data_IF_571714852519
#
_entry.id   IF_571714852519
#
_cell.length_a   1.000
_cell.length_b   1.000
_cell.length_c   1.000
_cell.angle_alpha   90.00
_cell.angle_beta   90.00
_cell.angle_gamma   90.00
#
_symmetry.space_group_name_H-M   'P 1'
#
loop_
_entity.id
_entity.type
_entity.pdbx_description
1 polymer ?
#
# COMPACT_ATOMS: atom_id res chain seq x y z
N UNK A 1 -11.72 17.87 -16.69
CA UNK A 1 -11.73 17.98 -15.39
C UNK A 1 -11.41 16.65 -14.82
N UNK A 2 -10.52 16.45 -13.68
CA UNK A 2 -10.45 15.38 -13.05
C UNK A 2 -11.64 14.99 -11.74
N UNK A 3 -11.70 13.83 -11.88
CA UNK A 3 -12.90 12.94 -10.79
C UNK A 3 -11.73 12.32 -9.81
N UNK A 4 -11.35 12.44 -8.34
CA UNK A 4 -10.73 11.92 -7.36
C UNK A 4 -11.39 11.39 -6.27
N UNK A 5 -11.23 10.33 -5.93
CA UNK A 5 -11.85 9.87 -4.76
C UNK A 5 -10.75 9.35 -3.66
N UNK A 6 -10.72 9.62 -2.72
CA UNK A 6 -9.95 9.90 -1.62
C UNK A 6 -10.47 9.24 -0.06
N UNK A 7 -10.13 8.41 0.15
CA UNK A 7 -10.61 7.88 1.76
C UNK A 7 -9.75 8.84 2.79
N UNK A 8 -10.14 9.10 3.84
CA UNK A 8 -9.89 10.34 4.92
C UNK A 8 -10.11 9.50 6.04
N UNK A 9 -9.11 9.27 7.03
CA UNK A 9 -9.51 9.22 8.61
C UNK A 9 -9.60 10.58 9.05
N UNK A 10 -11.53 10.74 9.05
CA UNK A 10 -11.51 11.57 10.19
C UNK A 10 -12.89 11.23 11.20
N UNK A 11 -12.22 11.92 12.23
CA UNK A 11 -13.06 11.15 13.73
C UNK A 11 -14.17 12.60 14.33
N UNK A 12 -13.20 13.88 14.02
CA UNK A 12 -14.05 15.00 14.14
C UNK A 12 -14.64 16.26 13.37
N UNK A 13 -16.02 16.82 13.32
CA UNK A 13 -16.10 17.44 12.96
C UNK A 13 -15.15 18.80 12.62
N UNK A 14 -14.41 19.10 13.24
CA UNK A 14 -12.89 20.32 13.35
C UNK A 14 -11.85 19.87 12.59
N UNK A 15 -12.05 18.46 12.24
CA UNK A 15 -11.17 17.45 10.97
C UNK A 15 -12.14 17.91 9.94
N UNK A 16 -12.80 17.57 9.94
CA UNK A 16 -13.77 17.93 8.30
C UNK A 16 -13.83 19.02 7.83
N UNK A 17 -14.24 20.24 8.88
CA UNK A 17 -13.70 21.56 8.35
C UNK A 17 -12.13 21.66 7.95
N UNK A 18 -11.15 21.62 8.74
CA UNK A 18 -9.79 21.43 8.31
C UNK A 18 -9.47 20.92 6.92
N UNK A 19 -10.38 19.80 7.21
CA UNK A 19 -9.97 19.21 5.59
C UNK A 19 -10.78 19.45 4.27
N UNK A 20 -11.69 20.08 4.35
CA UNK A 20 -12.44 21.23 3.15
C UNK A 20 -11.74 22.05 3.20
N UNK A 21 -11.28 23.10 4.32
CA UNK A 21 -10.43 24.35 4.21
C UNK A 21 -9.11 24.24 3.53
N UNK A 22 -8.59 23.01 3.80
CA UNK A 22 -6.95 22.53 2.99
C UNK A 22 -7.38 22.32 1.44
N UNK A 23 -8.16 21.41 1.21
CA UNK A 23 -8.58 20.83 -0.34
C UNK A 23 -8.53 22.63 -1.01
N UNK A 24 -9.73 23.03 -0.82
CA UNK A 24 -10.20 24.71 -1.06
C UNK A 24 -8.83 25.26 -1.27
N UNK A 25 -8.09 25.71 -0.27
CA UNK A 25 -6.75 26.40 -0.61
C UNK A 25 -6.38 25.93 -1.86
N UNK A 26 -6.58 24.61 -2.71
CA UNK A 26 -5.60 24.05 -3.56
C UNK A 26 -6.67 24.87 -4.87
N UNK A 27 -5.74 25.23 -5.85
CA UNK A 27 -6.20 25.81 -7.12
C UNK A 27 -7.20 25.23 -8.04
N UNK A 28 -8.26 25.22 -9.15
CA UNK A 28 -8.10 24.53 -10.22
C UNK A 28 -9.49 23.58 -9.18
N UNK A 29 -10.11 23.84 -8.15
CA UNK A 29 -11.01 23.02 -7.62
C UNK A 29 -12.61 23.77 -8.00
N UNK A 30 -13.12 22.89 -8.54
CA UNK A 30 -14.78 23.16 -8.97
C UNK A 30 -16.04 22.58 -7.77
N UNK A 31 -15.84 21.57 -7.34
CA UNK A 31 -16.40 20.99 -6.17
C UNK A 31 -15.96 19.41 -5.23
N UNK A 32 -16.33 19.96 -3.72
CA UNK A 32 -15.47 19.17 -2.52
C UNK A 32 -17.22 18.76 -2.29
N UNK A 33 -16.90 17.01 -2.02
CA UNK A 33 -18.14 16.58 -1.27
C UNK A 33 -17.23 16.09 -0.25
N UNK A 34 -18.06 15.44 1.10
CA UNK A 34 -17.19 14.44 2.28
C UNK A 34 -18.49 13.84 2.46
N UNK A 35 -18.42 12.48 2.47
CA UNK A 35 -19.30 11.81 2.71
C UNK A 35 -18.58 11.04 4.24
N UNK A 36 -19.21 11.22 5.41
CA UNK A 36 -18.68 11.58 6.96
C UNK A 36 -18.82 9.66 6.97
N UNK A 37 -19.68 8.99 6.58
CA UNK A 37 -20.23 7.51 6.61
C UNK A 37 -19.53 6.75 6.04
N UNK A 38 -18.83 6.87 4.95
CA UNK A 38 -17.72 6.00 4.22
C UNK A 38 -16.33 6.51 4.81
N UNK A 39 -16.49 7.86 5.41
CA UNK A 39 -14.88 8.40 5.27
C UNK A 39 -14.40 8.71 3.76
N UNK A 40 -14.58 8.94 3.28
CA UNK A 40 -14.59 9.46 1.91
C UNK A 40 -14.88 10.67 1.42
N UNK A 41 -13.55 11.67 0.91
CA UNK A 41 -13.50 12.98 -0.26
C UNK A 41 -13.73 12.56 -1.44
N UNK A 42 -14.55 13.42 -1.51
CA UNK A 42 -14.39 13.17 -3.74
C UNK A 42 -14.39 14.62 -3.76
N UNK A 43 -13.48 14.80 -4.46
CA UNK A 43 -12.62 16.40 -5.56
C UNK A 43 -12.94 16.07 -6.58
N UNK A 44 -13.31 16.98 -7.25
CA UNK A 44 -13.71 17.27 -8.76
C UNK A 44 -12.74 18.85 -9.25
N UNK A 45 -12.25 18.83 -10.21
CA UNK A 45 -11.26 20.06 -10.95
C UNK A 45 -10.31 19.62 -11.32
N UNK A 46 -9.51 20.79 -12.01
CA UNK A 46 -8.39 20.88 -12.76
C UNK A 46 -7.22 20.88 -11.70
N UNK A 47 -6.77 19.47 -11.27
CA UNK A 47 -5.59 19.44 -9.90
C UNK A 47 -4.86 18.51 -10.22
N UNK A 48 -3.36 18.77 -9.22
CA UNK A 48 -2.40 17.99 -9.28
C UNK A 48 -2.90 17.21 -8.62
N UNK A 49 -2.37 15.88 -8.42
CA UNK A 49 -3.25 14.73 -7.85
C UNK A 49 -2.20 14.81 -6.71
N UNK A 50 -0.55 14.68 -6.87
CA UNK A 50 0.42 14.63 -6.06
C UNK A 50 0.63 15.39 -5.06
N UNK A 51 0.36 16.83 -5.36
CA UNK A 51 0.50 18.00 -4.40
C UNK A 51 -0.88 18.04 -3.57
N UNK A 52 -2.39 17.77 -3.85
CA UNK A 52 -3.00 17.27 -3.22
C UNK A 52 -3.43 16.51 -2.25
N UNK A 53 -2.67 15.12 -2.53
CA UNK A 53 -2.44 14.06 -1.92
C UNK A 53 -1.15 14.21 -0.71
N UNK A 54 -0.32 14.80 -1.47
CA UNK A 54 1.20 15.28 -0.32
C UNK A 54 0.39 16.23 0.84
N UNK A 55 -0.60 17.13 0.49
CA UNK A 55 -1.40 18.14 1.91
C UNK A 55 -1.82 17.63 2.56
N UNK A 56 -3.16 16.92 1.91
CA UNK A 56 -3.61 16.03 2.96
C UNK A 56 -3.15 14.48 3.77
N UNK A 57 -1.90 14.08 2.73
CA UNK A 57 -1.07 12.85 3.75
C UNK A 57 -0.39 13.80 5.41
N UNK A 58 -0.30 14.91 5.29
CA UNK A 58 0.75 16.03 5.98
C UNK A 58 -0.07 15.93 7.59
N UNK A 59 -1.48 15.66 6.82
CA UNK A 59 -2.51 15.87 8.29
C UNK A 59 -3.60 14.55 8.83
N UNK A 60 -3.68 13.72 7.51
CA UNK A 60 -4.32 12.71 7.97
C UNK A 60 -3.97 11.38 7.45
N UNK A 61 -3.80 10.62 8.04
CA UNK A 61 -4.09 9.19 6.78
C UNK A 61 -4.90 9.37 5.77
N UNK A 62 -4.68 9.32 4.18
CA UNK A 62 -5.10 9.36 3.36
C UNK A 62 -4.87 7.97 2.14
N UNK A 63 -5.80 7.32 1.61
CA UNK A 63 -5.98 6.48 0.68
C UNK A 63 -6.06 6.76 -0.61
N UNK A 64 -5.39 6.40 -1.72
CA UNK A 64 -6.39 6.49 -2.94
C UNK A 64 -7.64 6.16 -3.38
N UNK A 65 -8.45 5.96 -3.82
CA UNK A 65 -9.78 5.05 -3.80
C UNK A 65 -9.42 4.84 -5.77
N UNK A 66 -9.65 6.14 -6.03
CA UNK A 66 -10.02 6.00 -7.72
C UNK A 66 -9.96 7.69 -8.28
N UNK A 67 -9.11 7.51 -9.50
CA UNK A 67 -8.97 8.93 -10.35
C UNK A 67 -9.47 8.47 -11.44
N UNK A 68 -9.99 9.64 -12.26
CA UNK A 68 -10.88 9.35 -13.46
C UNK A 68 -10.89 10.59 -13.51
N UNK A 69 -10.78 10.85 -15.09
CA UNK A 69 -11.23 12.11 -16.60
C UNK A 69 -12.86 12.35 -15.74
N UNK A 70 -13.31 13.26 -15.83
CA UNK A 70 -14.60 13.27 -15.19
C UNK A 70 -15.94 14.16 -16.26
N UNK A 71 -15.58 12.98 -17.42
CA UNK A 71 -16.44 13.43 -18.45
C UNK A 71 -17.43 11.35 -18.58
N UNK A 72 -18.33 12.51 -18.20
CA UNK A 72 -19.97 11.16 -18.50
C UNK A 72 -20.19 11.39 -19.67
N UNK A 73 -20.74 10.29 -20.49
CA UNK A 73 -21.54 9.10 -19.84
C UNK A 73 -21.33 7.83 -20.95
N UNK A 74 -22.22 6.89 -19.76
CA UNK A 74 -22.49 4.79 -20.42
C UNK A 74 -20.99 4.52 -20.62
N UNK A 75 -21.21 3.37 -19.77
CA UNK A 75 -22.00 2.16 -19.77
C UNK A 75 -21.83 1.06 -18.81
N UNK A 76 -22.61 1.14 -17.94
CA UNK A 76 -23.03 -0.22 -17.21
C UNK A 76 -21.94 -1.19 -17.39
N UNK A 77 -21.18 -1.61 -16.16
CA UNK A 77 -21.35 -3.04 -15.57
C UNK A 77 -20.98 -2.94 -14.10
N UNK A 78 -21.64 -2.79 -13.01
CA UNK A 78 -22.00 -3.30 -12.33
C UNK A 78 -22.21 -5.11 -11.91
N UNK A 79 -21.59 -5.60 -11.56
CA UNK A 79 -22.23 -6.94 -11.39
C UNK A 79 -22.16 -7.87 -12.26
N UNK A 80 -20.88 -8.52 -12.43
CA UNK A 80 -20.53 -9.92 -12.69
C UNK A 80 -19.05 -10.04 -12.54
N UNK A 81 -18.24 -9.12 -12.31
CA UNK A 81 -16.27 -9.70 -11.99
C UNK A 81 -15.83 -10.08 -10.70
N UNK A 82 -16.81 -9.92 -10.16
CA UNK A 82 -16.32 -10.78 -8.55
C UNK A 82 -15.56 -12.43 -8.59
N UNK A 83 -16.26 -13.26 -9.53
CA UNK A 83 -15.57 -14.63 -9.72
C UNK A 83 -14.35 -14.47 -10.32
N UNK A 84 -13.86 -13.26 -11.16
CA UNK A 84 -12.68 -13.64 -12.17
C UNK A 84 -11.24 -12.93 -11.58
N UNK A 85 -11.59 -12.02 -10.46
CA UNK A 85 -10.33 -11.84 -9.74
C UNK A 85 -9.97 -11.89 -8.88
N UNK A 86 -10.66 -12.97 -8.22
CA UNK A 86 -10.26 -13.69 -7.18
C UNK A 86 -9.00 -14.86 -7.30
N UNK A 87 -9.56 -15.28 -8.94
CA UNK A 87 -8.55 -16.42 -9.07
C UNK A 87 -7.30 -15.87 -9.77
N UNK A 88 -7.30 -14.96 -10.14
CA UNK A 88 -6.18 -13.78 -10.61
C UNK A 88 -5.23 -13.60 -9.66
N UNK A 89 -5.98 -12.68 -8.19
CA UNK A 89 -5.28 -12.61 -6.72
C UNK A 89 -4.60 -13.97 -6.69
N UNK A 90 -5.33 -15.13 -6.18
CA UNK A 90 -5.04 -16.58 -5.84
C UNK A 90 -3.51 -17.13 -6.81
N UNK A 91 -3.76 -16.96 -7.87
CA UNK A 91 -2.72 -16.86 -8.69
C UNK A 91 -1.42 -16.02 -8.64
N UNK A 92 -1.11 -14.65 -8.24
CA UNK A 92 -0.16 -13.98 -7.44
C UNK A 92 0.12 -14.30 -6.62
N UNK A 93 -0.84 -14.48 -5.60
CA UNK A 93 -0.26 -14.73 -4.15
C UNK A 93 0.78 -16.40 -4.03
N UNK A 94 0.35 -17.25 -5.09
CA UNK A 94 1.11 -18.35 -5.37
C UNK A 94 2.25 -18.38 -5.54
N UNK A 95 2.26 -17.28 -6.92
CA UNK A 95 3.81 -17.25 -7.27
C UNK A 95 4.74 -16.20 -6.49
N UNK A 96 4.32 -15.22 -5.21
CA UNK A 96 5.10 -14.29 -4.33
C UNK A 96 5.85 -15.39 -3.11
N UNK A 97 4.65 -16.43 -2.97
CA UNK A 97 5.15 -17.76 -2.08
C UNK A 97 5.71 -18.62 -2.52
N UNK A 98 6.13 -18.40 -4.02
CA UNK A 98 6.79 -19.75 -4.41
C UNK A 98 8.11 -18.46 -4.75
N UNK A 99 8.22 -17.80 -5.10
CA UNK A 99 9.37 -16.59 -5.36
C UNK A 99 10.24 -16.55 -3.81
N UNK A 100 9.31 -16.61 -2.48
CA UNK A 100 10.20 -16.45 -0.96
C UNK A 100 10.48 -17.70 -0.77
N UNK A 101 10.04 -19.08 -0.95
CA UNK A 101 10.47 -19.93 -0.77
C UNK A 101 11.31 -20.70 -1.86
N UNK A 102 11.60 -19.97 -2.79
CA UNK A 102 12.56 -20.32 -3.41
C UNK A 102 13.91 -19.36 -3.01
N UNK A 103 13.62 -18.51 -2.86
CA UNK A 103 14.57 -17.20 -1.93
C UNK A 103 15.35 -17.80 -0.75
N UNK A 104 14.34 -18.73 -0.07
CA UNK A 104 14.78 -18.86 1.07
C UNK A 104 15.95 -20.09 1.30
N UNK A 105 15.42 -20.66 0.17
CA UNK A 105 16.05 -21.92 0.38
C UNK A 105 17.52 -22.30 -0.63
N UNK A 106 18.16 -21.48 -0.75
CA UNK A 106 19.81 -21.07 -1.71
C UNK A 106 20.46 -21.17 0.03
N UNK A 107 20.87 -22.32 0.10
CA UNK A 107 22.38 -22.77 1.00
C UNK A 107 21.95 -22.52 2.56
N UNK A 108 21.44 -23.65 2.87
CA UNK A 108 21.89 -24.23 4.44
C UNK A 108 22.36 -25.47 3.96
N UNK A 109 23.77 -25.34 3.29
CA UNK A 109 24.61 -26.58 3.60
C UNK A 109 24.90 -26.76 5.03
N UNK A 110 24.43 -27.92 5.79
CA UNK A 110 25.18 -28.23 7.04
C UNK A 110 26.57 -28.21 7.08
N UNK A 111 26.84 -27.18 6.89
CA UNK A 111 28.07 -26.99 7.52
C UNK A 111 28.40 -27.70 8.74
N UNK A 112 28.71 -29.11 8.85
CA UNK A 112 29.48 -30.13 9.92
C UNK A 112 30.53 -29.50 10.34
N UNK A 113 30.09 -28.75 11.13
CA UNK A 113 31.12 -28.08 12.42
C UNK A 113 31.76 -29.13 13.27
N UNK A 114 32.99 -29.95 12.29
CA UNK A 114 34.08 -31.07 13.08
C UNK A 114 34.58 -29.90 14.15
N UNK A 115 34.02 -30.05 15.17
CA UNK A 115 34.98 -29.81 16.69
C UNK A 115 35.56 -30.97 17.21
N UNK A 116 37.25 -30.22 16.43
CA UNK A 116 38.19 -31.05 17.06
C UNK A 116 38.05 -30.95 18.62
N UNK A 117 37.45 -31.17 19.61
CA UNK A 117 37.58 -31.58 20.64
C UNK A 117 39.57 -31.17 21.06
N UNK A 118 40.15 -30.15 21.92
CA UNK A 118 41.72 -30.59 21.79
C UNK A 118 41.94 -31.56 23.10
N UNK A 119 41.40 -32.65 23.29
CA UNK A 119 41.68 -33.50 24.37
C UNK A 119 42.01 -35.10 23.77
N UNK A 120 41.96 -34.62 22.30
CA UNK A 120 42.50 -35.66 21.47
C UNK A 120 43.82 -35.39 20.42
N UNK A 121 44.60 -34.87 21.04
CA UNK A 121 45.91 -35.00 20.84
C UNK A 121 46.91 -35.54 21.83
N UNK A 122 46.77 -37.00 21.86
CA UNK A 122 48.08 -37.61 22.36
C UNK A 122 49.23 -37.43 21.95
N UNK A 123 49.68 -36.68 20.71
CA UNK A 123 51.12 -35.89 20.32
C UNK A 123 51.03 -34.40 21.03
N UNK A 124 50.24 -33.68 21.76
CA UNK A 124 50.57 -32.85 22.34
C UNK A 124 52.37 -32.81 23.24
N UNK A 125 53.13 -32.25 21.63
CA UNK A 125 54.72 -32.74 22.21
C UNK A 125 55.03 -31.73 23.53
N UNK A 126 55.76 -31.86 24.63
CA UNK A 126 56.45 -31.36 25.88
C UNK A 126 57.28 -30.57 24.84
N UNK A 127 57.78 -29.49 25.85
CA UNK A 127 58.63 -28.45 25.22
C UNK A 127 59.71 -28.60 26.03
N UNK A 128 61.16 -29.28 25.70
CA UNK A 128 62.30 -28.96 26.14
C UNK A 128 62.45 -27.92 25.82
#
# INVERSE_FOLDING_TARGET
>A
MKKVVLKLDLNDDKEKQKAMKMVSSLSGIDSIAMDMKEKKMTVVGNMDLLSLVNKLRKSWHTDILTVGPAKEPDKKKDDEKKNEDEKKKEEQIAELVKFYKGGYNTHMTPHYYYVQSSEENSNACAIS
#
